data_IF_989916234395
#
_entry.id   IF_989916234395
#
_cell.length_a   1.000
_cell.length_b   1.000
_cell.length_c   1.000
_cell.angle_alpha   90.00
_cell.angle_beta   90.00
_cell.angle_gamma   90.00
#
_symmetry.space_group_name_H-M   'P 1'
#
loop_
_entity.id
_entity.type
_entity.pdbx_description
1 polymer ?
#
# COMPACT_ATOMS: atom_id res chain seq x y z
N UNK A 1 -2.39 -2.41 -19.37
CA UNK A 1 -2.72 -1.73 -18.14
C UNK A 1 -2.17 -1.99 -16.65
N UNK A 2 -1.30 -1.41 -16.31
CA UNK A 2 -1.04 -1.15 -15.13
C UNK A 2 -1.87 -1.95 -14.15
N UNK A 3 -1.83 -2.79 -13.32
CA UNK A 3 -2.66 -3.67 -12.14
C UNK A 3 -1.99 -3.45 -11.14
N UNK A 4 -3.08 -3.40 -10.18
CA UNK A 4 -2.14 -3.04 -8.33
C UNK A 4 -3.55 -3.77 -7.56
N UNK A 5 -2.71 -4.92 -6.58
CA UNK A 5 -3.25 -5.53 -5.39
C UNK A 5 -3.13 -4.07 -3.91
N UNK A 6 -4.36 -3.92 -3.44
CA UNK A 6 -4.33 -3.55 -2.40
C UNK A 6 -5.12 -4.36 -1.33
N UNK A 7 -4.96 -5.15 -0.50
CA UNK A 7 -5.36 -5.76 0.36
C UNK A 7 -5.98 -4.82 1.77
N UNK A 8 -6.87 -4.91 2.40
CA UNK A 8 -7.43 -4.18 3.24
C UNK A 8 -7.89 -5.15 4.15
N UNK A 9 -8.03 -4.71 6.04
CA UNK A 9 -8.12 -5.62 6.85
C UNK A 9 -8.76 -3.88 7.69
N UNK A 10 -9.88 -4.45 8.67
CA UNK A 10 -10.44 -3.88 9.06
C UNK A 10 -8.94 -2.69 10.31
N UNK A 11 -9.53 -1.53 10.63
CA UNK A 11 -8.65 -0.67 10.99
C UNK A 11 -7.88 0.23 10.36
N UNK A 12 -7.88 -0.50 9.29
CA UNK A 12 -7.07 0.40 7.94
C UNK A 12 -6.89 1.90 8.11
N UNK A 13 -6.06 2.49 7.68
CA UNK A 13 -6.04 4.33 8.10
C UNK A 13 -6.66 4.59 6.42
N UNK A 14 -7.83 5.64 6.80
CA UNK A 14 -8.99 5.52 5.49
C UNK A 14 -8.11 6.48 4.46
N UNK A 15 -7.33 7.78 5.06
CA UNK A 15 -6.91 8.56 4.20
C UNK A 15 -5.87 8.02 3.58
N UNK A 16 -5.12 7.22 3.82
CA UNK A 16 -4.36 6.17 3.23
C UNK A 16 -4.76 5.56 1.99
N UNK A 17 -5.44 4.26 2.80
CA UNK A 17 -6.24 3.69 1.45
C UNK A 17 -6.76 4.07 0.56
N UNK A 18 -7.87 5.55 0.19
CA UNK A 18 -8.19 6.03 -0.27
C UNK A 18 -7.67 7.34 -0.78
N UNK A 19 -6.68 7.54 -0.69
CA UNK A 19 -5.92 8.36 -1.34
C UNK A 19 -5.12 7.64 -1.93
N UNK A 20 -4.26 6.55 -1.75
CA UNK A 20 -3.73 5.64 -3.25
C UNK A 20 -4.36 4.77 -4.21
N UNK A 21 -5.44 4.72 -3.64
CA UNK A 21 -6.52 4.19 -4.40
C UNK A 21 -7.12 4.92 -5.87
N UNK A 22 -7.18 6.30 -5.10
CA UNK A 22 -8.01 7.77 -6.00
C UNK A 22 -6.90 7.95 -6.94
N UNK A 23 -5.44 8.58 -6.27
CA UNK A 23 -4.14 8.81 -7.31
C UNK A 23 -4.02 7.49 -8.41
N UNK A 24 -3.74 6.45 -8.11
CA UNK A 24 -3.68 5.29 -9.31
C UNK A 24 -4.62 4.97 -9.99
N UNK A 25 -5.60 5.43 -9.48
CA UNK A 25 -6.86 5.26 -10.73
C UNK A 25 -6.63 6.71 -11.34
N UNK A 26 -6.78 7.87 -11.22
CA UNK A 26 -6.49 8.54 -12.10
C UNK A 26 -5.44 8.79 -12.90
N UNK A 27 -4.02 7.96 -12.22
CA UNK A 27 -2.87 7.60 -13.57
C UNK A 27 -3.46 6.18 -14.45
N UNK A 28 -4.37 5.64 -14.58
CA UNK A 28 -4.88 4.74 -15.05
C UNK A 28 -4.33 3.18 -14.95
N UNK A 29 -3.89 3.02 -13.60
CA UNK A 29 -3.62 2.17 -13.02
C UNK A 29 -5.00 0.83 -12.38
N UNK A 30 -5.57 -0.09 -12.70
CA UNK A 30 -6.39 -0.73 -12.35
C UNK A 30 -5.94 -0.86 -11.30
N UNK A 31 -6.59 -0.78 -10.26
CA UNK A 31 -6.49 -1.05 -8.51
C UNK A 31 -8.05 -2.00 -7.80
N UNK A 32 -7.79 -2.77 -7.61
CA UNK A 32 -8.11 -3.85 -6.64
C UNK A 32 -8.26 -4.07 -5.53
N UNK A 33 -8.41 -4.00 -4.63
CA UNK A 33 -8.75 -4.10 -3.52
C UNK A 33 -9.79 -5.23 -3.09
N UNK A 34 -8.95 -6.02 -1.80
CA UNK A 34 -9.07 -7.41 -1.53
C UNK A 34 -9.33 -7.59 0.04
N UNK A 35 -10.57 -7.88 0.40
CA UNK A 35 -10.26 -7.71 1.78
C UNK A 35 -10.26 -9.44 2.22
N UNK A 36 -9.57 -9.16 3.73
CA UNK A 36 -8.73 -10.74 4.28
C UNK A 36 -9.51 -10.76 5.31
N UNK A 37 -11.03 -10.51 5.49
CA UNK A 37 -11.80 -11.24 6.93
C UNK A 37 -12.84 -11.48 5.42
N UNK A 38 -13.17 -12.96 5.76
CA UNK A 38 -14.13 -13.60 5.36
C UNK A 38 -15.46 -13.70 5.76
N UNK A 39 -15.43 -13.49 7.10
CA UNK A 39 -17.06 -13.39 7.72
C UNK A 39 -17.61 -11.88 7.62
N UNK A 40 -17.01 -11.05 6.63
CA UNK A 40 -17.27 -9.82 6.17
C UNK A 40 -18.72 -10.42 5.12
N UNK A 41 -20.18 -9.78 5.56
CA UNK A 41 -21.17 -10.15 4.85
C UNK A 41 -21.73 -9.64 3.36
N UNK A 42 -23.08 -10.08 3.03
CA UNK A 42 -23.22 -9.42 1.52
C UNK A 42 -22.63 -7.99 1.67
N UNK A 43 -21.58 -7.68 0.82
CA UNK A 43 -21.80 -6.16 0.48
C UNK A 43 -19.86 -5.85 0.43
N UNK A 44 -19.18 -6.66 1.17
CA UNK A 44 -17.85 -6.12 1.48
C UNK A 44 -17.35 -5.48 2.11
N UNK A 45 -17.63 -4.81 2.85
CA UNK A 45 -17.22 -3.47 3.20
C UNK A 45 -16.14 -3.58 4.44
N UNK A 46 -14.80 -3.48 4.43
CA UNK A 46 -13.86 -3.25 5.05
C UNK A 46 -14.20 -1.81 5.95
N UNK A 47 -14.15 -1.73 7.31
CA UNK A 47 -14.17 -0.35 8.27
C UNK A 47 -12.78 -0.32 8.68
N UNK A 48 -12.59 1.08 8.50
CA UNK A 48 -11.42 1.44 8.48
C UNK A 48 -11.45 2.56 9.63
N UNK A 49 -9.68 2.73 10.35
CA UNK A 49 -9.80 3.07 11.69
C UNK A 49 -10.61 4.11 12.67
N UNK A 50 -11.16 5.06 12.17
CA UNK A 50 -11.76 6.44 11.72
C UNK A 50 -13.59 5.94 11.51
N UNK A 51 -14.16 4.74 11.22
CA UNK A 51 -15.37 4.59 10.82
C UNK A 51 -15.80 4.15 9.56
N UNK A 52 -15.10 4.72 8.56
CA UNK A 52 -15.36 5.12 7.30
C UNK A 52 -15.02 3.74 6.38
N UNK A 53 -16.41 3.40 6.02
CA UNK A 53 -16.35 1.85 4.96
C UNK A 53 -15.46 2.22 3.42
N UNK A 54 -14.94 1.03 3.35
CA UNK A 54 -14.48 1.05 1.79
C UNK A 54 -15.23 -0.37 0.90
N UNK A 55 -15.38 -0.17 0.01
CA UNK A 55 -16.07 -1.87 -0.85
C UNK A 55 -15.04 -2.08 -1.16
N UNK A 56 -14.56 -3.92 -0.95
CA UNK A 56 -13.39 -4.37 -1.31
C UNK A 56 -14.24 -5.05 -2.89
N UNK A 57 -13.31 -5.20 -3.96
CA UNK A 57 -13.98 -5.53 -4.78
C UNK A 57 -13.51 -7.46 -5.21
N UNK A 58 -12.92 -8.41 -4.17
CA UNK A 58 -12.79 -9.51 -4.19
C UNK A 58 -12.03 -9.22 -2.65
N UNK A 59 -12.15 -11.23 -2.66
CA UNK A 59 -11.28 -11.88 -1.61
C UNK A 59 -9.82 -12.09 -1.43
N UNK A 60 -8.61 -11.98 -0.56
CA UNK A 60 -7.51 -12.24 -0.86
C UNK A 60 -7.13 -14.04 -1.01
N UNK A 61 -8.14 -14.70 -0.89
CA UNK A 61 -7.61 -15.74 -0.95
C UNK A 61 -8.09 -16.47 -2.63
N UNK A 62 -8.77 -15.29 -3.38
CA UNK A 62 -9.10 -15.75 -4.60
C UNK A 62 -7.63 -15.17 -5.52
N UNK A 63 -7.14 -14.21 -5.14
CA UNK A 63 -5.61 -13.06 -5.95
C UNK A 63 -4.85 -14.13 -6.27
N UNK A 64 -4.29 -14.38 -7.62
CA UNK A 64 -3.56 -14.61 -8.45
C UNK A 64 -2.75 -13.20 -8.72
N UNK A 65 -1.33 -13.64 -8.19
CA UNK A 65 -0.06 -12.73 -8.30
C UNK A 65 0.00 -12.39 -9.59
N UNK A 66 0.39 -13.14 -10.47
CA UNK A 66 0.26 -13.27 -11.65
C UNK A 66 -0.52 -12.01 -12.47
N UNK A 67 -1.78 -11.85 -11.60
CA UNK A 67 -2.76 -10.52 -12.42
C UNK A 67 -2.26 -9.15 -12.04
N UNK A 68 -1.25 -8.88 -11.49
CA UNK A 68 -0.61 -7.67 -10.76
C UNK A 68 0.43 -7.13 -10.97
N UNK A 69 0.84 -6.34 -10.90
CA UNK A 69 2.46 -5.54 -11.25
C UNK A 69 2.99 -5.10 -9.99
N UNK A 70 1.98 -4.84 -8.92
CA UNK A 70 2.32 -4.44 -7.59
C UNK A 70 1.84 -5.09 -6.59
N UNK A 71 2.14 -5.28 -5.21
CA UNK A 71 0.67 -5.02 -4.02
C UNK A 71 1.38 -3.51 -2.95
N UNK A 72 0.76 -3.32 -2.84
CA UNK A 72 0.90 -2.28 -1.61
C UNK A 72 -0.42 -2.26 -0.62
N UNK A 73 0.39 -2.03 0.29
CA UNK A 73 -0.24 -1.91 1.99
C UNK A 73 -0.59 -0.55 2.25
N UNK A 74 -1.70 -0.07 2.66
CA UNK A 74 -2.37 1.28 3.37
C UNK A 74 -2.01 0.76 4.89
N UNK A 75 -1.42 1.86 6.21
CA UNK A 75 -1.47 1.69 7.27
C UNK A 75 -2.54 1.67 8.00
N UNK A 76 -2.58 1.63 9.57
CA UNK A 76 -3.41 2.15 10.41
C UNK A 76 -3.33 0.63 11.48
N UNK A 77 -2.82 0.73 12.21
CA UNK A 77 -2.19 -0.24 13.49
C UNK A 77 -3.19 -1.39 13.05
N UNK A 78 -4.54 -1.40 13.69
CA UNK A 78 -5.48 -2.91 13.80
C UNK A 78 -5.31 -3.52 12.36
N UNK A 79 -5.05 -2.42 11.21
CA UNK A 79 -5.64 -3.21 10.17
C UNK A 79 -3.59 -3.80 9.53
N UNK A 80 -2.94 -3.44 10.11
CA UNK A 80 -1.51 -3.26 9.98
C UNK A 80 -1.14 -5.05 10.55
N UNK A 81 -1.87 -5.19 11.86
CA UNK A 81 -1.40 -6.04 12.83
C UNK A 81 -2.20 -7.48 12.02
N UNK A 82 -3.42 -7.14 11.57
CA UNK A 82 -4.33 -8.52 11.13
C UNK A 82 -3.60 -9.12 9.90
N UNK A 83 -3.39 -7.74 8.96
CA UNK A 83 -2.57 -8.00 7.48
C UNK A 83 -1.55 -9.05 8.22
N UNK A 84 -0.73 -8.66 9.04
CA UNK A 84 1.00 -9.28 9.40
C UNK A 84 0.67 -10.64 9.72
N UNK A 85 -0.45 -11.17 10.54
CA UNK A 85 -0.91 -12.42 11.11
C UNK A 85 -1.79 -12.77 9.85
N UNK A 86 -1.93 -13.16 8.64
CA UNK A 86 -2.72 -13.11 7.51
C UNK A 86 -1.57 -14.38 6.38
N UNK A 87 -1.23 -15.47 6.71
CA UNK A 87 -0.47 -16.25 6.13
C UNK A 87 -0.46 -15.61 4.51
N UNK A 88 -1.74 -15.91 3.73
CA UNK A 88 -1.90 -15.92 2.36
C UNK A 88 -1.00 -14.33 1.59
N UNK A 89 -1.30 -13.06 3.08
CA UNK A 89 -0.65 -11.57 2.68
C UNK A 89 1.06 -11.75 2.57
N UNK A 90 1.08 -12.75 3.88
CA UNK A 90 2.77 -13.08 4.01
C UNK A 90 3.21 -14.03 2.65
N UNK A 91 2.80 -14.82 2.14
CA UNK A 91 2.75 -15.16 0.51
C UNK A 91 3.14 -14.75 -0.74
N UNK A 92 2.01 -14.05 -0.87
CA UNK A 92 1.83 -13.14 -1.84
C UNK A 92 3.12 -12.05 -1.69
N UNK A 93 3.32 -11.09 -0.84
CA UNK A 93 4.51 -10.14 -0.62
C UNK A 93 5.74 -11.08 -1.00
N UNK A 94 5.97 -12.34 -0.62
CA UNK A 94 6.84 -13.06 -1.37
C UNK A 94 7.29 -13.38 -2.62
N UNK A 95 6.40 -13.94 -3.17
CA UNK A 95 5.60 -14.14 -4.47
C UNK A 95 6.43 -12.57 -5.30
N UNK A 96 5.47 -12.02 -4.89
CA UNK A 96 5.36 -9.94 -5.33
C UNK A 96 7.33 -9.37 -5.51
N UNK A 97 7.70 -9.75 -4.38
CA UNK A 97 8.99 -9.57 -3.75
C UNK A 97 9.93 -10.62 -5.19
N UNK A 98 9.74 -11.52 -5.65
CA UNK A 98 10.81 -11.98 -6.45
C UNK A 98 10.84 -11.13 -7.66
N UNK A 99 9.75 -10.57 -8.44
CA UNK A 99 10.08 -10.03 -9.94
C UNK A 99 8.59 -8.96 -10.48
N UNK A 100 8.16 -8.54 -8.63
CA UNK A 100 7.24 -7.22 -8.79
C UNK A 100 7.50 -6.41 -8.26
N UNK A 101 6.79 -5.41 -7.63
CA UNK A 101 7.20 -4.62 -6.64
C UNK A 101 5.54 -4.83 -5.90
N UNK A 102 6.40 -4.31 -4.57
CA UNK A 102 6.11 -4.60 -2.87
C UNK A 102 6.04 -2.74 -2.52
N UNK A 103 5.02 -2.76 -1.94
CA UNK A 103 4.47 -1.10 -1.64
C UNK A 103 4.04 -0.98 -0.25
N UNK A 104 4.58 -0.41 0.78
CA UNK A 104 3.74 -0.16 2.27
C UNK A 104 3.93 0.96 2.63
N UNK A 105 3.02 1.91 3.51
CA UNK A 105 3.36 3.14 3.82
C UNK A 105 2.84 3.11 5.88
N UNK A 106 2.85 4.10 6.13
CA UNK A 106 3.11 3.96 7.66
C UNK A 106 3.08 3.27 8.45
N UNK A 107 2.69 2.65 9.07
CA UNK A 107 2.77 1.51 10.29
C UNK A 107 3.26 -0.13 9.17
N UNK A 108 2.85 -0.28 7.68
CA UNK A 108 2.47 -1.31 7.28
C UNK A 108 3.92 -1.75 6.79
N UNK A 109 5.12 -1.00 6.56
CA UNK A 109 6.40 -1.62 6.32
C UNK A 109 6.89 -2.70 7.67
N UNK A 110 6.27 -2.59 8.85
CA UNK A 110 6.29 -3.81 9.54
C UNK A 110 5.33 -4.98 8.97
N UNK A 111 5.06 -4.82 8.04
CA UNK A 111 4.43 -6.37 7.21
C UNK A 111 5.23 -7.01 6.63
N UNK A 112 5.87 -5.92 6.05
CA UNK A 112 7.68 -6.13 4.62
C UNK A 112 7.99 -6.62 5.68
N UNK A 113 8.74 -6.45 6.67
CA UNK A 113 9.38 -6.62 7.91
C UNK A 113 9.44 -8.16 7.75
N UNK A 114 8.00 -8.29 8.68
CA UNK A 114 7.44 -9.69 8.96
C UNK A 114 7.92 -11.16 7.85
N UNK A 115 7.40 -10.42 6.40
CA UNK A 115 7.22 -11.28 5.75
C UNK A 115 8.71 -11.32 5.09
N UNK A 116 10.08 -10.26 5.30
CA UNK A 116 11.35 -10.71 5.09
C UNK A 116 11.69 -10.50 4.06
N UNK A 117 10.35 -8.93 3.13
CA UNK A 117 10.80 -8.60 1.96
C UNK A 117 11.03 -7.20 1.72
N UNK A 118 11.00 -6.04 3.50
CA UNK A 118 11.25 -4.80 3.57
C UNK A 118 12.82 -4.66 2.76
N UNK A 119 12.97 -3.51 2.16
CA UNK A 119 13.98 -2.83 1.57
C UNK A 119 15.24 -2.57 2.91
N UNK A 120 16.80 -2.22 2.20
CA UNK A 120 17.69 -2.02 3.10
C UNK A 120 17.40 -0.86 3.43
N UNK A 121 16.99 0.30 2.76
CA UNK A 121 16.54 1.57 2.99
C UNK A 121 15.00 1.75 2.88
N UNK A 122 14.41 1.79 3.63
CA UNK A 122 12.67 2.43 3.96
C UNK A 122 12.56 3.84 4.76
N UNK A 123 11.04 3.91 4.59
CA UNK A 123 10.54 4.71 5.60
C UNK A 123 9.18 3.86 6.13
N UNK A 124 9.11 5.01 6.99
CA UNK A 124 7.30 4.55 8.19
C UNK A 124 7.40 5.72 8.52
N UNK A 125 5.55 5.64 9.26
CA UNK A 125 5.21 6.45 10.24
C UNK A 125 6.40 6.04 11.42
N UNK A 126 6.76 7.87 11.92
CA UNK A 126 8.12 7.85 13.00
C UNK A 126 7.57 6.72 14.01
N UNK A 127 6.64 6.76 14.73
CA UNK A 127 6.21 5.89 15.79
C UNK A 127 5.55 4.67 15.63
N UNK A 128 6.11 3.95 14.13
CA UNK A 128 6.37 2.40 14.09
C UNK A 128 8.01 2.19 13.92
N UNK A 129 8.87 2.90 13.70
CA UNK A 129 10.31 3.02 13.86
C UNK A 129 10.54 1.75 14.24
N UNK A 130 10.51 1.92 15.70
CA UNK A 130 10.77 1.26 16.79
C UNK A 130 10.01 -0.70 16.58
N UNK A 131 9.05 -0.71 16.51
CA UNK A 131 8.72 -2.04 16.49
C UNK A 131 8.92 -2.73 14.74
N UNK A 132 9.09 -1.80 13.81
CA UNK A 132 9.93 -2.13 12.94
C UNK A 132 11.12 -2.71 13.24
N UNK A 133 12.09 -2.24 14.17
CA UNK A 133 13.36 -2.34 14.46
C UNK A 133 14.30 -3.55 12.99
N UNK A 134 14.58 -2.30 12.33
CA UNK A 134 15.21 -2.83 10.83
C UNK A 134 16.06 -1.35 10.75
N UNK A 135 17.58 -1.63 10.40
CA UNK A 135 18.24 -0.64 9.85
C UNK A 135 17.92 0.23 8.65
N UNK A 136 18.44 1.06 8.44
CA UNK A 136 18.02 2.07 7.01
C UNK A 136 17.01 2.97 7.00
N UNK A 137 16.25 3.34 8.21
CA UNK A 137 15.31 4.14 7.92
C UNK A 137 15.76 5.60 8.02
N UNK A 138 14.92 5.90 6.77
CA UNK A 138 14.73 7.26 6.50
C UNK A 138 13.56 7.86 6.66
N UNK A 139 14.16 8.88 7.64
CA UNK A 139 12.88 10.08 8.23
C UNK A 139 13.05 11.42 7.12
N UNK A 140 14.48 11.83 7.02
CA UNK A 140 14.57 12.38 5.33
C UNK A 140 13.66 13.11 4.25
N UNK A 141 13.04 11.92 4.03
CA UNK A 141 12.16 11.23 2.53
C UNK A 141 10.93 10.85 2.81
N UNK A 142 10.23 11.55 2.05
CA UNK A 142 8.33 11.04 1.99
C UNK A 142 7.99 10.14 1.37
N UNK A 143 8.36 9.65 0.11
CA UNK A 143 8.67 8.04 -0.22
C UNK A 143 10.24 7.25 -0.46
N UNK A 144 10.49 6.74 -0.07
CA UNK A 144 11.41 5.76 -0.40
C UNK A 144 11.07 4.52 -1.24
N UNK A 145 12.25 4.47 -2.25
CA UNK A 145 12.30 3.71 -3.14
C UNK A 145 13.69 2.42 -3.34
N UNK A 146 13.93 1.47 -2.71
CA UNK A 146 14.83 0.28 -2.59
C UNK A 146 14.59 -0.46 -3.74
N UNK A 147 15.08 -0.61 -4.65
CA UNK A 147 15.10 -1.71 -5.98
C UNK A 147 13.48 -1.62 -6.19
N UNK A 148 12.99 -2.79 -5.96
CA UNK A 148 11.39 -3.37 -6.45
C UNK A 148 10.66 -3.16 -4.87
N UNK A 149 10.98 -2.57 -3.52
CA UNK A 149 10.26 -2.20 -2.69
C UNK A 149 9.87 -0.42 -2.49
N UNK A 150 9.02 0.02 -2.19
CA UNK A 150 8.70 1.42 -2.10
C UNK A 150 7.60 1.55 -0.85
N UNK A 151 8.49 2.46 0.12
CA UNK A 151 7.81 2.84 0.88
C UNK A 151 7.22 4.58 1.69
N UNK A 152 6.55 4.57 2.66
CA UNK A 152 6.17 6.02 2.55
C UNK A 152 5.51 5.99 4.10
N UNK A 153 5.76 7.53 4.37
CA UNK A 153 5.90 7.90 5.93
C UNK A 153 4.22 7.48 6.37
N UNK A 154 2.99 8.03 5.82
CA UNK A 154 1.95 8.32 6.48
C UNK A 154 0.62 8.89 5.86
N UNK A 155 -0.23 8.93 6.41
CA UNK A 155 -1.45 10.09 6.19
C UNK A 155 -1.15 11.49 4.79
N UNK A 156 -0.58 11.96 5.28
CA UNK A 156 -0.02 13.23 5.03
C UNK A 156 0.66 12.80 3.69
N UNK A 157 1.59 11.61 3.51
CA UNK A 157 2.25 11.50 2.33
C UNK A 157 1.91 10.56 1.07
N UNK A 158 0.34 10.17 1.63
CA UNK A 158 -0.10 9.56 0.94
C UNK A 158 -0.23 9.66 -0.63
N UNK A 159 -0.78 10.67 -0.90
CA UNK A 159 -1.07 11.20 -2.32
C UNK A 159 0.59 11.49 -2.80
N UNK A 160 1.99 11.62 -2.23
CA UNK A 160 2.57 11.48 -2.91
C UNK A 160 3.26 10.08 -3.04
N UNK A 161 2.91 8.84 -2.18
CA UNK A 161 3.33 7.74 -2.37
C UNK A 161 2.37 7.58 -3.54
N UNK A 162 1.12 7.50 -3.63
CA UNK A 162 0.30 7.26 -4.69
C UNK A 162 0.64 7.54 -6.63
N UNK A 163 1.43 8.94 -6.42
CA UNK A 163 2.30 9.49 -7.53
C UNK A 163 3.49 9.10 -7.90
N UNK A 164 4.04 8.87 -7.04
CA UNK A 164 5.38 7.54 -7.07
C UNK A 164 5.08 6.02 -7.63
N UNK A 165 4.18 6.07 -7.57
CA UNK A 165 3.71 4.41 -7.82
C UNK A 165 3.21 4.71 -9.62
N UNK A 166 2.70 5.85 -9.74
CA UNK A 166 2.02 6.18 -11.27
C UNK A 166 3.04 6.40 -11.42
N UNK A 167 4.09 7.03 -11.61
CA UNK A 167 5.51 7.32 -12.02
C UNK A 167 6.12 6.04 -12.21
N UNK A 168 6.30 4.94 -11.22
CA UNK A 168 6.47 3.87 -11.66
C UNK A 168 6.71 2.83 -12.43
N UNK A 169 4.78 2.78 -12.41
CA UNK A 169 4.17 1.55 -13.18
C UNK A 169 3.75 2.88 -14.80
N UNK A 170 3.49 3.73 -14.73
CA UNK A 170 3.21 4.37 -16.02
C UNK A 170 4.02 5.38 -16.63
N UNK A 171 4.50 5.77 -16.00
CA UNK A 171 5.64 7.07 -16.33
C UNK A 171 5.31 8.41 -16.08
N UNK A 172 6.33 9.01 -16.22
CA UNK A 172 6.77 10.27 -15.58
C UNK A 172 4.99 11.50 -16.02
N UNK A 173 4.85 11.43 -17.46
CA UNK A 173 4.15 11.95 -18.15
C UNK A 173 2.41 12.04 -17.55
N UNK A 174 2.15 10.49 -16.89
CA UNK A 174 1.16 10.42 -16.26
C UNK A 174 0.95 11.01 -15.05
N UNK A 175 2.20 10.67 -14.48
CA UNK A 175 2.43 11.10 -12.97
C UNK A 175 2.38 12.63 -12.91
N UNK A 176 3.02 13.76 -13.67
CA UNK A 176 2.81 14.96 -13.83
C UNK A 176 1.21 15.29 -14.01
N UNK A 177 0.36 14.72 -15.15
CA UNK A 177 -0.68 14.72 -15.40
C UNK A 177 -1.78 14.58 -14.13
N UNK A 178 -1.48 13.79 -13.63
CA UNK A 178 -2.30 13.41 -12.12
C UNK A 178 -2.11 14.71 -11.32
N UNK A 179 -0.79 15.16 -10.87
CA UNK A 179 -0.43 16.04 -10.02
C UNK A 179 -1.04 16.97 -10.54
N UNK A 180 -0.62 17.71 -11.53
CA UNK A 180 -1.59 19.06 -12.32
C UNK A 180 -2.85 19.37 -12.12
N UNK A 181 -3.76 18.08 -12.15
CA UNK A 181 -4.72 17.74 -12.56
C UNK A 181 -5.29 17.75 -10.64
N UNK A 182 -4.77 17.32 -9.74
CA UNK A 182 -5.11 17.34 -8.41
C UNK A 182 -4.51 18.53 -7.58
N UNK A 183 -3.81 19.74 -8.72
CA UNK A 183 -3.68 21.13 -8.03
C UNK A 183 -2.74 20.57 -6.31
N UNK A 184 -1.63 19.78 -6.66
CA UNK A 184 -0.47 19.40 -5.99
C UNK A 184 0.84 20.36 -6.40
N UNK A 185 1.08 21.07 -5.02
CA UNK A 185 2.35 21.24 -5.30
C UNK A 185 3.45 21.16 -4.26
N UNK A 186 3.30 20.43 -3.51
CA UNK A 186 3.99 19.86 -1.72
C UNK A 186 4.47 18.05 -2.09
N UNK A 187 4.37 17.44 -3.33
CA UNK A 187 5.06 16.06 -3.96
C UNK A 187 5.90 16.75 -5.10
#
# INVERSE_FOLDING_TARGET
MASVLLPLAAGFEEVEAVGLIDVMRRGGIEVRIAYIDDSLGHGKVVIGANGIGVKADTSIKTVISEDFDMMVLPGGWDGTHALAEKPRIIELLKEFKENKIVGAMCAAPFVLKKAGVLGNDYTCYPGAKDEIDHPGYRDDMKVVTDGNVMTSQGPGTAVCFGLAIVERLVGKESMQAVKDGMLLDYC
#
